data_IF_919455060365
#
_entry.id   IF_919455060365
#
_cell.length_a   1.000
_cell.length_b   1.000
_cell.length_c   1.000
_cell.angle_alpha   90.00
_cell.angle_beta   90.00
_cell.angle_gamma   90.00
#
_symmetry.space_group_name_H-M   'P 1'
#
loop_
_entity.id
_entity.type
_entity.pdbx_description
1 polymer ?
#
# COMPACT_ATOMS: atom_id res chain seq x y z
N UNK A 1 9.63 46.28 -5.25
CA UNK A 1 9.43 45.32 -5.50
C UNK A 1 10.28 43.88 -5.28
N UNK A 2 9.50 43.53 -3.96
CA UNK A 2 11.05 42.12 -3.78
C UNK A 2 10.53 40.76 -4.03
N UNK A 3 11.29 40.11 -4.54
CA UNK A 3 11.37 38.54 -4.45
C UNK A 3 12.08 38.13 -3.93
N UNK A 4 11.19 37.77 -2.81
CA UNK A 4 11.85 36.88 -1.97
C UNK A 4 12.66 35.05 -2.57
N UNK A 5 13.60 35.09 -2.46
CA UNK A 5 14.16 34.09 -3.14
C UNK A 5 14.68 33.08 -1.60
N UNK A 6 13.86 31.87 -1.81
CA UNK A 6 14.12 30.70 -1.03
C UNK A 6 14.98 30.31 -1.19
N UNK A 7 16.25 30.64 -0.52
CA UNK A 7 17.49 29.69 -0.54
C UNK A 7 17.17 28.09 -0.16
N UNK A 8 18.04 26.99 -1.17
CA UNK A 8 17.68 25.73 -1.32
C UNK A 8 17.48 25.22 0.45
N UNK A 9 18.42 25.55 1.20
CA UNK A 9 18.73 25.22 2.50
C UNK A 9 17.27 25.60 3.27
N UNK A 10 16.96 26.75 2.90
CA UNK A 10 15.41 27.10 3.76
C UNK A 10 14.20 26.47 3.30
N UNK A 11 14.68 26.13 1.94
CA UNK A 11 13.48 25.09 1.53
C UNK A 11 13.37 24.02 1.83
N UNK A 12 14.49 23.02 2.35
CA UNK A 12 14.46 21.56 2.81
C UNK A 12 14.67 21.58 4.22
N UNK A 13 14.77 23.19 4.73
CA UNK A 13 14.37 23.29 5.82
C UNK A 13 12.63 23.30 6.32
N UNK A 14 12.32 23.82 5.64
CA UNK A 14 10.57 24.21 5.59
C UNK A 14 9.70 22.30 5.27
N UNK A 15 10.56 21.92 4.09
CA UNK A 15 9.76 20.56 3.55
C UNK A 15 10.21 19.55 5.31
N UNK A 16 10.97 19.52 6.10
CA UNK A 16 11.27 18.38 7.05
C UNK A 16 10.69 18.99 7.80
N UNK A 17 10.70 20.87 8.56
CA UNK A 17 9.86 21.22 9.62
C UNK A 17 8.36 21.26 10.09
N UNK A 18 7.96 21.80 8.59
CA UNK A 18 6.59 21.73 8.29
C UNK A 18 5.54 21.14 7.13
N UNK A 19 6.32 20.73 6.30
CA UNK A 19 5.48 20.29 4.94
C UNK A 19 5.49 18.39 5.27
N UNK A 20 6.11 17.46 5.67
CA UNK A 20 5.97 16.54 6.14
C UNK A 20 5.63 16.18 6.88
N UNK A 21 5.70 16.67 7.85
CA UNK A 21 4.71 16.78 9.40
C UNK A 21 3.30 16.92 9.44
N UNK A 22 3.14 17.92 8.55
CA UNK A 22 1.66 18.49 7.96
C UNK A 22 0.69 17.04 7.51
N UNK A 23 1.88 17.23 5.90
CA UNK A 23 1.16 15.85 5.14
C UNK A 23 0.74 14.44 6.15
N UNK A 24 2.02 14.36 7.34
CA UNK A 24 1.80 13.23 7.88
C UNK A 24 0.50 13.37 9.06
N UNK A 25 0.21 14.53 9.89
CA UNK A 25 -0.63 14.57 10.63
C UNK A 25 -2.10 14.36 10.12
N UNK A 26 -2.22 15.05 8.45
CA UNK A 26 -3.55 15.28 7.91
C UNK A 26 -3.40 13.20 7.53
N UNK A 27 -2.72 12.94 7.34
CA UNK A 27 -2.70 11.28 6.65
C UNK A 27 -3.52 10.79 7.76
N UNK A 28 -2.66 11.03 8.95
CA UNK A 28 -3.22 10.06 10.23
C UNK A 28 -4.07 10.52 10.75
N UNK A 29 -5.10 11.63 10.54
CA UNK A 29 -6.23 11.62 10.88
C UNK A 29 -7.41 11.49 10.11
N UNK A 30 -6.84 11.72 8.71
CA UNK A 30 -7.91 11.34 7.89
C UNK A 30 -7.89 9.56 7.81
N UNK A 31 -6.86 8.84 7.72
CA UNK A 31 -6.49 7.32 7.92
C UNK A 31 -7.68 6.75 9.53
N UNK A 32 -7.44 7.69 10.35
CA UNK A 32 -8.27 7.33 11.86
C UNK A 32 -9.98 7.47 11.35
N UNK A 33 -10.60 8.08 10.69
CA UNK A 33 -11.85 8.38 10.30
C UNK A 33 -12.07 7.37 9.50
N UNK A 34 -11.48 6.72 8.47
CA UNK A 34 -11.61 5.83 7.36
C UNK A 34 -11.63 4.08 7.98
N UNK A 35 -10.47 3.95 9.17
CA UNK A 35 -10.54 2.60 10.31
C UNK A 35 -11.53 2.84 11.02
N UNK A 36 -12.05 3.76 11.49
CA UNK A 36 -13.76 4.13 12.07
C UNK A 36 -15.06 3.83 11.33
N UNK A 37 -15.07 4.60 9.98
CA UNK A 37 -15.99 3.99 9.12
C UNK A 37 -15.95 2.75 8.84
N UNK A 38 -14.50 1.80 8.77
CA UNK A 38 -14.53 0.50 8.36
C UNK A 38 -15.08 -0.59 9.13
N UNK A 39 -15.00 0.38 10.45
CA UNK A 39 -15.29 -1.27 11.58
C UNK A 39 -17.02 -0.98 11.84
N UNK A 40 -17.76 -0.02 11.27
CA UNK A 40 -18.77 -0.61 10.93
C UNK A 40 -19.98 -1.11 9.89
N UNK A 41 -18.87 -1.94 9.28
CA UNK A 41 -18.75 -3.18 8.25
C UNK A 41 -18.38 -3.93 9.03
N UNK A 42 -19.44 -5.45 8.63
CA UNK A 42 -19.34 -6.35 8.84
C UNK A 42 -18.01 -7.56 7.80
N UNK A 43 -18.31 -6.61 6.68
CA UNK A 43 -17.73 -7.49 5.07
C UNK A 43 -16.78 -6.63 4.12
N UNK A 44 -15.99 -6.31 5.26
CA UNK A 44 -14.59 -5.65 4.26
C UNK A 44 -13.66 -6.85 3.04
N UNK A 45 -14.16 -5.94 2.03
CA UNK A 45 -13.83 -6.07 0.65
C UNK A 45 -12.10 -5.18 0.75
N UNK A 46 -11.54 -5.94 0.39
CA UNK A 46 -9.72 -4.72 0.31
C UNK A 46 -8.97 -5.66 -1.10
N UNK A 47 -8.24 -4.55 -1.79
CA UNK A 47 -7.22 -4.94 -2.97
C UNK A 47 -5.97 -4.65 -2.83
N UNK A 48 -5.36 -5.08 -2.94
CA UNK A 48 -3.68 -4.75 -2.70
C UNK A 48 -2.81 -5.02 -3.74
N UNK A 49 -2.05 -3.82 -4.14
CA UNK A 49 -0.84 -3.56 -5.54
C UNK A 49 0.26 -2.95 -4.94
N UNK A 50 1.01 -3.75 -5.52
CA UNK A 50 2.66 -3.20 -5.98
C UNK A 50 2.98 -2.43 -6.64
N UNK A 51 3.50 -1.06 -6.46
CA UNK A 51 4.03 -0.24 -7.68
C UNK A 51 5.42 -0.07 -7.79
N UNK A 52 6.35 -0.19 -8.53
CA UNK A 52 7.61 0.04 -8.51
C UNK A 52 8.01 1.62 -9.15
N UNK A 53 9.52 1.75 -8.88
CA UNK A 53 9.65 3.23 -9.39
C UNK A 53 10.24 3.19 -10.77
N UNK A 54 11.36 2.05 -10.81
CA UNK A 54 11.73 1.64 -12.38
C UNK A 54 10.91 0.77 -12.41
N UNK A 55 11.23 0.11 -13.88
CA UNK A 55 11.27 -1.42 -14.46
C UNK A 55 12.14 -2.09 -14.31
N UNK A 56 11.93 -3.63 -13.99
CA UNK A 56 13.04 -4.71 -13.93
C UNK A 56 13.25 -4.86 -12.83
N UNK A 57 14.40 -5.26 -12.66
CA UNK A 57 15.43 -5.26 -11.39
C UNK A 57 16.09 -4.49 -10.76
N UNK A 58 15.74 -3.27 -11.42
CA UNK A 58 16.99 -2.03 -11.38
C UNK A 58 16.02 -1.05 -10.13
N UNK A 59 14.65 -1.81 -9.80
CA UNK A 59 13.59 -0.84 -8.31
C UNK A 59 14.66 -0.60 -7.57
N UNK A 60 14.40 0.87 -6.88
CA UNK A 60 14.98 1.38 -5.53
C UNK A 60 13.52 1.18 -4.69
N UNK A 61 12.53 2.21 -4.78
CA UNK A 61 11.43 1.64 -3.83
C UNK A 61 10.53 0.82 -4.81
N UNK A 62 9.55 0.03 -3.77
CA UNK A 62 8.13 0.01 -4.03
C UNK A 62 6.94 0.25 -3.40
N UNK A 63 5.70 1.08 -3.92
CA UNK A 63 4.78 1.78 -2.71
C UNK A 63 3.83 0.63 -3.16
N UNK A 64 3.37 -0.18 -1.82
CA UNK A 64 2.22 -1.14 -1.87
C UNK A 64 0.83 -0.27 -1.69
N UNK A 65 0.05 0.02 -2.48
CA UNK A 65 -1.17 0.73 -1.47
C UNK A 65 -2.38 -0.36 -1.44
N UNK A 66 -3.21 -0.46 -0.85
CA UNK A 66 -4.39 -1.31 -0.39
C UNK A 66 -5.58 -0.63 -0.38
N UNK A 67 -6.43 -0.84 -1.30
CA UNK A 67 -7.70 0.15 -0.97
C UNK A 67 -8.52 -0.88 -1.06
N UNK A 68 -9.70 -0.24 -0.35
CA UNK A 68 -11.32 -0.95 0.31
C UNK A 68 -12.10 -0.73 -0.81
N UNK A 69 -12.35 -1.99 -1.71
CA UNK A 69 -13.61 -2.51 -2.42
C UNK A 69 -14.89 -1.70 -2.11
N UNK A 70 -14.90 -2.38 -0.64
CA UNK A 70 -16.66 -2.04 -0.13
C UNK A 70 -16.49 -0.32 0.30
N UNK A 71 -15.60 0.90 0.80
CA UNK A 71 -15.63 1.62 0.76
C UNK A 71 -14.90 2.32 -0.15
N UNK A 72 -14.88 2.77 -0.78
CA UNK A 72 -14.14 3.03 -2.60
C UNK A 72 -12.86 4.02 -1.95
N UNK A 73 -11.81 3.82 -1.24
CA UNK A 73 -10.77 4.68 -0.74
C UNK A 73 -9.63 3.98 -0.34
N UNK A 74 -8.74 4.46 -0.80
CA UNK A 74 -7.05 4.31 -0.08
C UNK A 74 -6.84 3.84 0.86
N UNK A 75 -6.93 2.92 2.28
CA UNK A 75 -6.80 2.55 3.41
C UNK A 75 -5.79 2.88 3.75
N UNK A 76 -4.58 2.52 3.63
CA UNK A 76 -3.36 2.14 3.66
C UNK A 76 -2.59 1.80 2.53
N UNK A 77 -1.12 2.26 3.05
CA UNK A 77 -0.21 2.22 2.27
C UNK A 77 1.05 2.42 2.81
N UNK A 78 2.09 1.35 2.28
CA UNK A 78 3.53 1.18 2.57
C UNK A 78 4.39 1.19 0.99
N UNK A 79 5.72 2.31 1.61
CA UNK A 79 6.92 2.11 0.94
C UNK A 79 7.72 1.30 1.57
N UNK A 80 8.59 0.76 0.76
CA UNK A 80 9.42 -0.56 0.54
C UNK A 80 10.45 -0.27 0.09
N UNK A 81 11.60 0.20 0.60
CA UNK A 81 13.25 0.07 -0.20
C UNK A 81 13.94 -0.71 -0.36
N UNK A 82 14.20 -1.36 -1.78
CA UNK A 82 15.06 -2.56 -1.78
C UNK A 82 15.94 -2.81 -1.01
N UNK A 83 16.50 -1.86 -0.82
CA UNK A 83 17.96 -2.38 0.41
C UNK A 83 17.73 -2.99 2.06
N UNK A 84 16.26 -3.26 2.06
CA UNK A 84 15.33 -3.66 3.51
C UNK A 84 15.43 -5.02 3.19
N UNK A 85 15.20 -5.26 1.49
CA UNK A 85 14.47 -6.76 1.22
C UNK A 85 15.29 -7.57 0.32
N UNK A 86 16.68 -6.69 -0.12
CA UNK A 86 17.56 -7.31 -0.92
C UNK A 86 17.52 -7.45 -2.52
N UNK A 87 15.97 -7.27 -2.96
CA UNK A 87 15.69 -7.65 -4.12
C UNK A 87 14.73 -6.73 -4.53
N UNK A 88 14.51 -6.57 -5.67
CA UNK A 88 12.69 -6.00 -6.13
C UNK A 88 11.44 -6.49 -6.28
N UNK A 89 11.55 -7.75 -6.11
CA UNK A 89 10.19 -8.93 -6.05
C UNK A 89 9.75 -9.03 -4.85
N UNK A 90 10.74 -8.96 -3.85
CA UNK A 90 10.62 -9.14 -2.78
C UNK A 90 10.06 -7.88 -1.69
N UNK A 91 10.49 -6.61 -2.59
CA UNK A 91 9.35 -5.26 -2.17
C UNK A 91 8.23 -5.81 -1.94
N UNK A 92 7.38 -5.91 -2.96
CA UNK A 92 5.72 -6.11 -2.93
C UNK A 92 5.80 -7.27 -1.72
N UNK A 93 5.89 -8.20 -1.82
CA UNK A 93 5.39 -9.32 -0.95
C UNK A 93 5.51 -8.08 0.54
N UNK A 94 6.72 -8.41 0.90
CA UNK A 94 7.36 -7.42 2.27
C UNK A 94 6.17 -5.79 2.58
N UNK A 95 5.94 -5.04 1.39
CA UNK A 95 4.77 -4.00 1.72
C UNK A 95 3.75 -4.64 1.61
N UNK A 96 3.38 -5.77 1.01
CA UNK A 96 2.05 -6.56 1.69
C UNK A 96 1.14 -6.78 3.21
N UNK A 97 2.60 -8.03 3.54
CA UNK A 97 2.93 -8.14 5.10
C UNK A 97 3.27 -7.03 6.04
N UNK A 98 3.70 -6.00 5.46
CA UNK A 98 3.06 -4.33 6.09
C UNK A 98 1.52 -4.10 6.44
N UNK A 99 1.52 -4.19 5.54
CA UNK A 99 -0.15 -3.31 5.29
C UNK A 99 -0.71 -4.59 5.65
N UNK A 100 -1.16 -5.72 5.82
CA UNK A 100 -1.89 -6.77 6.81
C UNK A 100 -1.60 -6.26 7.91
N UNK A 101 0.08 -6.62 8.59
CA UNK A 101 0.02 -6.39 10.02
C UNK A 101 -0.71 -5.42 10.43
N UNK A 102 -0.21 -4.26 9.82
CA UNK A 102 -1.18 -2.67 9.78
C UNK A 102 -2.77 -2.89 10.20
N UNK A 103 -3.18 -3.49 9.32
CA UNK A 103 -4.93 -3.52 9.20
C UNK A 103 -5.54 -3.97 10.28
N UNK A 104 -4.41 -5.67 10.31
CA UNK A 104 -5.06 -6.81 11.06
C UNK A 104 -5.22 -6.21 12.45
N UNK A 105 -4.33 -5.37 12.92
CA UNK A 105 -3.57 -4.98 14.17
C UNK A 105 -4.53 -3.42 14.46
N UNK A 106 -5.07 -3.06 13.62
CA UNK A 106 -6.65 -2.20 14.06
C UNK A 106 -7.50 -2.52 14.20
N UNK A 107 -7.96 -3.99 14.26
CA UNK A 107 -9.30 -4.95 14.56
C UNK A 107 -10.51 -4.71 13.42
N UNK A 108 -9.63 -4.84 12.61
CA UNK A 108 -10.65 -4.86 11.19
C UNK A 108 -11.00 -5.93 10.32
N UNK A 109 -12.45 -6.13 10.73
CA UNK A 109 -12.77 -7.77 9.87
C UNK A 109 -12.57 -7.75 8.69
N UNK A 110 -11.45 -8.20 7.84
CA UNK A 110 -11.07 -8.46 6.34
C UNK A 110 -11.98 -9.65 5.88
N UNK A 111 -12.74 -9.48 5.23
CA UNK A 111 -13.38 -10.67 4.74
C UNK A 111 -12.73 -11.70 3.52
N UNK A 112 -12.29 -10.36 2.53
CA UNK A 112 -11.82 -10.65 1.35
C UNK A 112 -10.61 -9.84 1.33
N UNK A 113 -9.37 -10.91 0.13
CA UNK A 113 -8.70 -9.82 -0.21
C UNK A 113 -8.42 -10.28 -1.99
N UNK A 114 -8.06 -9.47 -2.01
CA UNK A 114 -8.00 -9.26 -4.05
C UNK A 114 -6.68 -8.75 -4.25
N UNK A 115 -5.54 -9.64 -4.87
CA UNK A 115 -4.66 -8.97 -5.48
C UNK A 115 -4.01 -9.79 -6.84
N UNK A 116 -2.85 -9.27 -6.82
CA UNK A 116 -2.00 -9.76 -8.46
C UNK A 116 -1.53 -11.46 -8.16
N UNK A 117 -1.41 -11.89 -9.13
CA UNK A 117 -0.43 -13.26 -9.78
C UNK A 117 0.80 -13.38 -8.75
N UNK A 118 0.86 -12.43 -7.84
CA UNK A 118 2.44 -12.67 -7.26
C UNK A 118 2.64 -13.66 -6.16
N UNK A 119 3.20 -14.88 -6.44
CA UNK A 119 3.58 -16.56 -5.81
C UNK A 119 3.70 -16.04 -4.05
N UNK A 120 4.62 -15.31 -3.99
CA UNK A 120 4.78 -15.00 -2.70
C UNK A 120 3.37 -14.41 -1.45
N UNK A 121 2.90 -13.78 -2.37
CA UNK A 121 1.62 -12.78 -1.27
C UNK A 121 0.44 -14.30 -1.69
N UNK A 122 0.06 -14.88 -2.90
CA UNK A 122 -0.78 -16.31 -2.96
C UNK A 122 -0.40 -17.33 -2.07
N UNK A 123 0.94 -17.72 -1.30
CA UNK A 123 1.76 -18.52 -0.74
C UNK A 123 1.05 -18.09 1.03
N UNK A 124 1.61 -16.64 1.01
CA UNK A 124 1.05 -16.59 2.54
C UNK A 124 0.13 -16.37 2.92
N UNK A 125 -0.93 -16.07 1.48
CA UNK A 125 -2.64 -16.06 1.96
C UNK A 125 -3.45 -17.03 2.25
N UNK A 126 -2.29 -18.40 1.71
CA UNK A 126 -2.63 -19.56 1.76
C UNK A 126 -2.22 -20.04 3.59
N UNK A 127 -1.23 -19.83 3.99
CA UNK A 127 -0.44 -20.36 4.94
C UNK A 127 -0.73 -19.71 6.06
N UNK A 128 -0.89 -18.11 5.57
CA UNK A 128 -0.84 -17.34 7.03
C UNK A 128 -2.45 -16.55 7.59
N UNK A 129 -3.13 -16.84 6.32
CA UNK A 129 -3.80 -15.72 6.29
C UNK A 129 -5.40 -16.90 5.70
N UNK A 130 -5.82 -17.99 6.35
CA UNK A 130 -6.12 -19.08 5.81
C UNK A 130 -7.76 -18.56 5.94
N UNK A 131 -7.69 -17.64 6.80
CA UNK A 131 -9.55 -17.13 6.98
C UNK A 131 -10.02 -16.04 6.18
N UNK A 132 -9.13 -15.86 4.98
CA UNK A 132 -9.29 -14.36 4.36
C UNK A 132 -9.51 -14.88 3.23
N UNK A 133 -10.73 -14.99 2.62
CA UNK A 133 -10.84 -15.30 0.81
C UNK A 133 -10.30 -14.48 0.07
N UNK A 134 -9.42 -15.17 -0.30
CA UNK A 134 -8.20 -14.96 -1.74
C UNK A 134 -9.16 -14.76 -2.62
N UNK A 135 -8.97 -13.49 -3.36
CA UNK A 135 -9.15 -13.63 -5.21
C UNK A 135 -8.11 -13.31 -5.90
N UNK A 136 -7.69 -13.10 -7.20
CA UNK A 136 -6.83 -12.89 -8.18
C UNK A 136 -7.42 -11.70 -8.96
N UNK A 137 -7.11 -10.20 -9.21
CA UNK A 137 -7.71 -9.39 -10.32
C UNK A 137 -7.58 -10.19 -11.58
N UNK A 138 -9.06 -9.94 -11.96
CA UNK A 138 -9.50 -10.79 -13.52
C UNK A 138 -8.75 -9.96 -14.46
N UNK A 139 -8.36 -8.37 -14.02
CA UNK A 139 -7.48 -7.82 -15.46
C UNK A 139 -5.99 -8.51 -15.49
N UNK A 140 -5.18 -9.38 -14.93
CA UNK A 140 -4.45 -10.16 -15.43
C UNK A 140 -4.60 -11.83 -15.59
N UNK A 141 -5.36 -11.83 -15.75
CA UNK A 141 -6.62 -13.06 -16.14
C UNK A 141 -6.63 -12.89 -17.40
N UNK A 142 -7.16 -11.79 -18.30
CA UNK A 142 -7.02 -11.61 -19.76
C UNK A 142 -5.86 -11.07 -20.12
N UNK A 143 -4.87 -10.16 -19.23
CA UNK A 143 -3.70 -10.25 -19.85
C UNK A 143 -3.20 -11.82 -20.27
N UNK A 144 -3.24 -12.77 -19.52
CA UNK A 144 -2.82 -14.03 -19.47
C UNK A 144 -3.29 -15.08 -20.77
N UNK A 145 -4.43 -14.35 -21.40
CA UNK A 145 -5.32 -15.21 -22.52
C UNK A 145 -4.99 -14.61 -23.62
N UNK A 146 -4.31 -13.58 -23.98
CA UNK A 146 -4.41 -12.67 -25.09
C UNK A 146 -3.04 -12.64 -25.29
N UNK A 147 -1.83 -13.15 -24.85
CA UNK A 147 -0.75 -13.62 -24.92
C UNK A 147 -0.28 -14.80 -25.75
N UNK A 148 -1.12 -15.47 -26.15
CA UNK A 148 -0.80 -16.48 -27.60
C UNK A 148 -0.85 -16.13 -28.62
#
# INVERSE_FOLDING_TARGET
>A
MGLMCISLSTFFKHQREKLFPGIYLHWKKYQEGLITKMKSHSDLMIAGDGRHDSMGHSAKYCAYTVFCCTVPFIIHFTMVQRNEVGSSPAMEYHGFVRCMEYLLGTGLLIKTFVSDRHSGIAKHMREKLTTIKHYFDIWHLKKSMLSE
#
